data_IF_766439023239
#
_entry.id   IF_766439023239
#
_cell.length_a   1.000
_cell.length_b   1.000
_cell.length_c   1.000
_cell.angle_alpha   90.00
_cell.angle_beta   90.00
_cell.angle_gamma   90.00
#
_symmetry.space_group_name_H-M   'P 1'
#
loop_
_entity.id
_entity.type
_entity.pdbx_description
1 polymer ?
#
# COMPACT_ATOMS: atom_id res chain seq x y z
N UNK A 1 26.46 21.59 -10.82
CA UNK A 1 26.70 21.88 -11.90
C UNK A 1 25.50 20.84 -12.82
N UNK A 2 24.19 21.44 -13.21
CA UNK A 2 23.47 20.93 -14.03
C UNK A 2 24.06 19.66 -15.05
N UNK A 3 24.63 20.02 -15.72
CA UNK A 3 25.36 18.85 -16.58
C UNK A 3 25.98 17.65 -16.06
N UNK A 4 26.78 17.60 -14.61
CA UNK A 4 27.09 16.79 -14.33
C UNK A 4 26.42 15.85 -13.23
N UNK A 5 25.01 16.73 -13.15
CA UNK A 5 24.04 16.26 -12.52
C UNK A 5 22.88 15.38 -13.50
N UNK A 6 23.09 15.68 -15.13
CA UNK A 6 22.22 15.39 -16.02
C UNK A 6 23.10 13.87 -16.37
N UNK A 7 24.52 13.65 -16.39
CA UNK A 7 25.41 12.76 -16.89
C UNK A 7 25.33 12.08 -16.41
N UNK A 8 25.20 12.11 -14.57
CA UNK A 8 25.23 10.73 -14.06
C UNK A 8 23.79 10.46 -14.09
N UNK A 9 23.60 9.36 -14.52
CA UNK A 9 22.87 7.74 -14.25
C UNK A 9 22.36 8.02 -12.75
N UNK A 10 21.00 8.54 -12.85
CA UNK A 10 20.25 8.60 -11.26
C UNK A 10 19.71 6.88 -11.38
N UNK A 11 20.91 5.88 -10.86
CA UNK A 11 20.46 4.77 -10.06
C UNK A 11 19.06 5.16 -9.08
N UNK A 12 18.26 5.15 -9.56
CA UNK A 12 16.96 5.33 -8.65
C UNK A 12 17.16 3.95 -7.85
N UNK A 13 17.10 3.78 -6.54
CA UNK A 13 17.04 2.40 -5.50
C UNK A 13 15.31 2.12 -6.20
N UNK A 14 15.51 0.74 -6.63
CA UNK A 14 14.13 -0.08 -7.33
C UNK A 14 14.32 -0.79 -6.56
N UNK A 15 12.77 -0.74 -5.83
CA UNK A 15 12.23 -2.20 -4.94
C UNK A 15 11.59 -2.81 -6.12
N UNK A 16 11.29 -4.59 -5.86
CA UNK A 16 10.31 -4.37 -7.15
C UNK A 16 9.03 -5.36 -6.51
N UNK A 17 8.12 -4.72 -7.06
CA UNK A 17 6.64 -5.69 -6.14
C UNK A 17 6.18 -7.38 -6.41
N UNK A 18 5.73 -7.50 -5.46
CA UNK A 18 5.29 -9.17 -5.25
C UNK A 18 4.54 -10.00 -6.43
N UNK A 19 4.60 -9.00 -7.34
CA UNK A 19 3.38 -9.40 -8.89
C UNK A 19 4.25 -9.07 -9.77
N UNK A 20 4.80 -10.11 -10.77
CA UNK A 20 5.78 -9.49 -11.89
C UNK A 20 4.90 -9.18 -12.88
N UNK A 21 3.74 -8.95 -13.35
CA UNK A 21 2.24 -8.39 -14.07
C UNK A 21 3.15 -7.01 -13.66
N UNK A 22 3.04 -6.50 -12.60
CA UNK A 22 3.21 -5.17 -12.24
C UNK A 22 4.34 -4.46 -12.09
N UNK A 23 5.37 -5.23 -11.79
CA UNK A 23 6.52 -4.78 -12.07
C UNK A 23 6.98 -4.71 -13.92
N UNK A 24 6.12 -4.91 -14.45
CA UNK A 24 6.36 -5.21 -16.27
C UNK A 24 5.90 -3.79 -16.60
N UNK A 25 4.79 -3.06 -15.99
CA UNK A 25 4.55 -1.88 -16.57
C UNK A 25 4.84 -1.16 -15.48
N UNK A 26 5.07 -0.85 -14.06
CA UNK A 26 5.56 0.06 -13.37
C UNK A 26 7.23 0.35 -13.36
N UNK A 27 7.99 -0.31 -13.40
CA UNK A 27 9.13 -1.07 -13.46
C UNK A 27 9.70 -0.87 -12.11
N UNK A 28 8.91 -1.33 -10.61
CA UNK A 28 9.17 -0.96 -9.28
C UNK A 28 8.73 -0.55 -8.96
N UNK A 29 8.79 -0.50 -8.14
CA UNK A 29 8.72 0.72 -6.14
C UNK A 29 10.17 1.60 -6.17
N UNK A 30 9.76 2.87 -6.09
CA UNK A 30 11.22 3.67 -6.28
C UNK A 30 10.87 4.47 -5.00
N UNK A 31 12.32 4.99 -4.66
CA UNK A 31 12.09 5.42 -3.19
C UNK A 31 12.24 7.17 -3.75
N UNK A 32 12.19 7.77 -2.80
CA UNK A 32 11.73 9.05 -3.32
C UNK A 32 10.15 9.39 -3.85
N UNK A 33 9.64 7.93 -4.29
CA UNK A 33 8.27 7.92 -4.72
C UNK A 33 6.99 8.34 -3.67
N UNK A 34 5.97 8.85 -4.24
CA UNK A 34 4.44 8.48 -3.34
C UNK A 34 3.68 7.95 -4.87
N UNK A 35 3.56 6.63 -3.75
CA UNK A 35 2.55 5.45 -4.57
C UNK A 35 1.68 5.63 -4.00
N UNK A 36 0.10 5.82 -4.37
CA UNK A 36 -1.37 5.49 -4.03
C UNK A 36 -2.19 4.40 -4.42
N UNK A 37 -2.76 4.05 -3.49
CA UNK A 37 -3.07 2.34 -3.90
C UNK A 37 -4.48 2.79 -3.15
N UNK A 38 -5.58 2.82 -4.41
CA UNK A 38 -7.09 3.16 -3.95
C UNK A 38 -7.68 1.73 -4.34
N UNK A 39 -9.32 1.79 -3.43
CA UNK A 39 -9.84 0.49 -4.13
C UNK A 39 -11.63 0.47 -3.28
N UNK A 40 -12.38 0.20 -3.41
CA UNK A 40 -13.58 0.19 -2.52
C UNK A 40 -13.42 -0.99 -1.29
N UNK A 41 -14.21 -1.30 -0.30
CA UNK A 41 -14.23 -1.78 1.10
C UNK A 41 -14.25 -3.29 0.97
N UNK A 42 -13.12 -3.93 1.67
CA UNK A 42 -13.12 -5.34 1.78
C UNK A 42 -12.58 -5.73 0.13
N UNK A 43 -12.15 -4.91 -0.56
CA UNK A 43 -11.21 -5.08 -2.25
C UNK A 43 -9.55 -6.44 -1.53
N UNK A 44 -9.38 -5.97 -0.57
CA UNK A 44 -7.98 -6.78 -0.19
C UNK A 44 -6.91 -5.32 -0.29
N UNK A 45 -7.37 -4.33 -0.09
CA UNK A 45 -5.80 -3.01 -0.03
C UNK A 45 -5.00 -3.74 1.21
N UNK A 46 -5.28 -3.77 2.31
CA UNK A 46 -4.30 -4.27 3.49
C UNK A 46 -3.56 -6.10 3.26
N UNK A 47 -4.26 -7.28 2.64
CA UNK A 47 -3.78 -8.33 1.83
C UNK A 47 -2.62 -7.53 0.83
N UNK A 48 -2.99 -7.13 0.08
CA UNK A 48 -2.00 -6.21 -1.40
C UNK A 48 -0.85 -5.54 -0.30
N UNK A 49 -1.04 -4.65 0.88
CA UNK A 49 0.31 -4.09 1.67
C UNK A 49 0.94 -5.32 2.55
N UNK A 50 0.73 -6.22 2.62
CA UNK A 50 1.11 -7.29 3.35
C UNK A 50 1.85 -7.96 2.47
N UNK A 51 1.68 -8.38 1.38
CA UNK A 51 2.82 -8.44 0.26
C UNK A 51 3.73 -7.70 -0.08
N UNK A 52 3.23 -6.58 -0.58
CA UNK A 52 4.13 -5.56 -0.92
C UNK A 52 5.54 -5.68 0.34
N UNK A 53 5.17 -5.37 1.62
CA UNK A 53 5.83 -5.23 2.71
C UNK A 53 6.14 -6.42 3.39
N UNK A 54 6.09 -7.29 2.82
CA UNK A 54 7.07 -8.83 2.92
C UNK A 54 8.12 -8.70 1.90
N UNK A 55 7.63 -8.47 0.80
CA UNK A 55 8.64 -8.67 -0.62
C UNK A 55 9.62 -7.70 -0.19
N UNK A 56 9.14 -6.67 0.15
CA UNK A 56 10.33 -5.90 0.39
C UNK A 56 11.66 -6.26 1.78
N UNK A 57 10.85 -6.97 2.31
CA UNK A 57 11.67 -6.86 3.83
C UNK A 57 12.73 -8.40 3.21
N UNK A 58 12.26 -9.23 1.98
CA UNK A 58 13.13 -10.21 1.59
C UNK A 58 13.80 -9.32 0.57
N UNK A 59 13.64 -8.10 0.28
CA UNK A 59 14.95 -7.89 -0.97
C UNK A 59 15.92 -7.01 -0.30
N UNK A 60 15.45 -7.12 1.34
CA UNK A 60 16.57 -6.07 2.66
C UNK A 60 16.56 -4.63 2.37
N UNK A 61 14.63 -4.19 2.36
CA UNK A 61 14.70 -2.65 2.50
C UNK A 61 13.99 -2.90 3.72
N UNK A 62 14.16 -1.62 4.07
CA UNK A 62 13.53 -1.29 5.91
C UNK A 62 12.63 -0.64 5.70
N UNK A 63 11.30 -1.55 6.23
CA UNK A 63 10.23 -0.56 5.93
C UNK A 63 9.23 -0.59 7.60
N UNK A 64 8.38 0.56 7.09
CA UNK A 64 7.77 1.38 8.07
C UNK A 64 5.91 0.89 7.72
N UNK A 65 5.50 0.20 8.46
CA UNK A 65 4.40 -0.23 8.42
C UNK A 65 3.20 0.33 9.70
N UNK A 66 2.30 1.66 9.24
CA UNK A 66 1.32 1.99 9.86
C UNK A 66 0.13 1.59 9.66
N UNK A 67 -0.86 0.97 10.25
CA UNK A 67 -1.90 0.61 9.72
C UNK A 67 -2.92 1.20 11.06
N UNK A 68 -3.51 1.85 10.68
CA UNK A 68 -4.38 3.04 11.39
C UNK A 68 -5.86 2.23 11.95
N UNK A 69 -6.11 0.83 11.07
CA UNK A 69 -7.20 0.38 11.70
C UNK A 69 -7.27 -1.15 12.11
N UNK A 70 -6.05 -1.59 12.70
CA UNK A 70 -5.68 -2.60 12.94
C UNK A 70 -4.58 -2.72 14.28
N UNK A 71 -4.81 -3.45 15.09
CA UNK A 71 -3.87 -3.77 16.03
C UNK A 71 -2.69 -4.20 15.39
N UNK A 72 -1.21 -3.98 16.21
CA UNK A 72 0.28 -4.21 15.56
C UNK A 72 0.05 -5.72 15.65
N UNK A 73 -0.43 -6.55 16.42
CA UNK A 73 -0.52 -8.16 16.54
C UNK A 73 -1.31 -8.37 15.07
N UNK A 74 -2.24 -8.19 14.87
CA UNK A 74 -2.87 -8.20 13.70
C UNK A 74 -2.07 -8.13 12.09
N UNK A 75 -1.73 -7.19 12.30
CA UNK A 75 -0.52 -6.55 11.31
C UNK A 75 0.53 -7.72 11.46
N UNK A 76 1.59 -8.26 12.26
CA UNK A 76 2.49 -8.81 12.52
C UNK A 76 1.39 -10.47 11.30
N UNK A 77 0.76 -10.90 12.30
CA UNK A 77 0.02 -12.26 12.07
C UNK A 77 -0.04 -12.27 10.78
N UNK A 78 -0.60 -11.09 9.87
CA UNK A 78 -1.42 -10.76 8.60
C UNK A 78 0.35 -11.04 7.71
N UNK A 79 1.19 -10.41 8.14
CA UNK A 79 2.51 -9.85 7.36
C UNK A 79 3.50 -11.86 7.55
N UNK A 80 3.42 -12.51 8.68
CA UNK A 80 3.76 -13.48 8.80
C UNK A 80 2.74 -14.83 8.10
N UNK A 81 1.63 -14.40 8.41
CA UNK A 81 0.39 -15.17 7.32
C UNK A 81 1.27 -15.89 5.81
N UNK A 82 1.17 -14.18 5.11
CA UNK A 82 1.41 -14.43 3.86
C UNK A 82 3.13 -15.31 3.88
N UNK A 83 4.04 -14.82 4.37
CA UNK A 83 5.36 -15.83 4.76
C UNK A 83 4.92 -17.41 4.63
N UNK A 84 4.32 -17.88 5.35
CA UNK A 84 3.22 -18.95 5.72
C UNK A 84 2.78 -19.93 5.09
N UNK A 85 2.34 -18.90 4.39
CA UNK A 85 1.15 -19.14 3.33
C UNK A 85 -0.01 -20.20 4.27
N UNK A 86 -0.31 -19.24 5.38
CA UNK A 86 -1.25 -19.73 6.41
C UNK A 86 -2.45 -18.51 7.02
N UNK A 87 -3.57 -18.02 6.90
CA UNK A 87 -4.04 -17.19 7.65
C UNK A 87 -3.87 -17.32 9.06
N UNK A 88 -2.86 -17.04 9.38
CA UNK A 88 -2.34 -17.26 11.11
C UNK A 88 -3.25 -16.55 11.98
N UNK A 89 -4.52 -15.53 11.69
CA UNK A 89 -5.49 -15.02 12.72
C UNK A 89 -6.49 -15.71 12.90
N UNK A 90 -6.54 -17.22 11.69
CA UNK A 90 -7.72 -18.13 11.94
C UNK A 90 -7.47 -19.10 12.67
N UNK A 91 -6.29 -19.94 12.24
CA UNK A 91 -5.83 -21.08 12.33
C UNK A 91 -3.81 -20.96 12.35
N UNK A 92 -3.51 -21.28 13.91
CA UNK A 92 -1.86 -22.36 13.48
C UNK A 92 -1.86 -23.78 13.33
N UNK A 93 -2.84 -24.44 13.11
CA UNK A 93 -2.93 -25.49 13.36
C UNK A 93 -1.64 -26.15 12.66
N UNK A 94 -0.71 -26.99 12.69
CA UNK A 94 0.27 -28.01 11.95
C UNK A 94 1.41 -26.64 12.04
N UNK A 95 1.29 -25.81 12.44
CA UNK A 95 2.80 -24.72 13.11
C UNK A 95 3.30 -24.51 14.21
N UNK A 96 4.84 -24.90 14.35
CA UNK A 96 4.94 -25.17 15.34
C UNK A 96 5.49 -23.59 16.04
N UNK A 97 5.53 -23.75 17.24
CA UNK A 97 6.27 -22.76 18.29
C UNK A 97 7.49 -22.17 17.23
N UNK A 98 8.65 -22.67 17.21
CA UNK A 98 9.96 -22.54 16.64
C UNK A 98 9.59 -22.12 15.07
N UNK A 99 8.68 -22.59 14.34
CA UNK A 99 8.19 -21.91 13.00
C UNK A 99 7.95 -20.80 12.88
N UNK A 100 7.34 -20.51 14.19
CA UNK A 100 6.48 -18.74 13.99
C UNK A 100 7.77 -18.50 14.96
N UNK A 101 8.97 -18.59 15.51
CA UNK A 101 9.78 -18.09 16.21
C UNK A 101 10.22 -17.84 14.85
N UNK A 102 10.86 -18.23 14.42
CA UNK A 102 11.35 -18.15 12.87
C UNK A 102 11.09 -17.59 12.08
N UNK A 103 9.91 -17.26 11.55
CA UNK A 103 9.47 -16.80 10.92
C UNK A 103 8.90 -15.32 11.48
N UNK A 104 8.57 -15.06 12.61
CA UNK A 104 8.64 -13.89 13.15
C UNK A 104 10.13 -13.50 13.07
N UNK A 105 11.44 -13.29 13.47
CA UNK A 105 12.47 -13.19 13.04
C UNK A 105 13.10 -12.52 11.97
N UNK A 106 12.34 -13.90 10.94
CA UNK A 106 12.80 -13.78 9.65
C UNK A 106 12.31 -12.40 8.88
N UNK A 107 10.51 -11.89 9.49
CA UNK A 107 10.25 -10.87 8.83
C UNK A 107 9.96 -9.61 10.32
N UNK A 108 8.79 -9.42 10.45
CA UNK A 108 8.53 -8.67 11.36
C UNK A 108 9.50 -8.32 12.38
N UNK A 109 10.40 -9.26 12.96
CA UNK A 109 11.35 -9.22 14.39
C UNK A 109 13.02 -9.51 13.35
N UNK A 110 12.64 -8.74 12.26
CA UNK A 110 13.86 -8.75 11.19
C UNK A 110 15.09 -7.57 11.85
N UNK A 111 14.27 -7.18 12.75
CA UNK A 111 15.11 -5.63 13.00
C UNK A 111 14.94 -4.39 11.69
N UNK A 112 14.82 -4.93 10.55
CA UNK A 112 14.38 -3.83 9.28
C UNK A 112 12.48 -3.63 9.03
N UNK A 113 11.92 -4.13 9.86
CA UNK A 113 10.48 -3.85 9.99
C UNK A 113 9.97 -2.88 11.16
N UNK A 114 9.50 -2.09 11.08
CA UNK A 114 8.71 -0.87 12.20
C UNK A 114 7.33 -0.60 12.09
N UNK A 115 6.69 -1.24 13.14
CA UNK A 115 5.38 -1.04 13.51
C UNK A 115 4.84 -0.16 14.20
N UNK A 116 4.28 0.67 13.52
CA UNK A 116 3.74 2.05 14.32
C UNK A 116 2.59 1.28 15.56
N UNK A 117 2.21 1.93 16.57
CA UNK A 117 1.03 1.65 17.51
C UNK A 117 0.65 3.24 17.39
N UNK A 118 -0.69 3.34 17.11
CA UNK A 118 -1.42 4.40 16.95
C UNK A 118 -2.66 4.72 18.17
N UNK A 119 -2.25 3.83 19.30
CA UNK A 119 -3.55 4.20 20.26
C UNK A 119 -3.00 5.11 21.17
N UNK A 120 -3.65 6.46 21.10
CA UNK A 120 -3.71 7.53 22.00
C UNK A 120 -3.56 8.61 21.54
N UNK A 121 -3.42 8.95 20.23
CA UNK A 121 -2.93 10.15 19.52
C UNK A 121 -2.84 10.40 18.00
N UNK A 122 -3.69 10.69 17.35
CA UNK A 122 -3.57 10.58 15.75
C UNK A 122 -3.73 11.69 15.00
N UNK A 123 -3.18 13.09 15.63
CA UNK A 123 -3.25 13.92 14.89
C UNK A 123 -2.28 13.84 13.89
N UNK A 124 -2.50 14.44 12.71
CA UNK A 124 -1.91 14.08 11.29
C UNK A 124 -0.14 14.72 11.47
N UNK A 125 -0.07 15.78 12.00
CA UNK A 125 0.60 16.49 12.12
C UNK A 125 2.39 15.15 13.30
N UNK A 126 1.69 14.50 14.07
CA UNK A 126 2.36 13.50 14.60
C UNK A 126 2.62 12.45 13.84
N UNK A 127 1.33 12.21 13.27
CA UNK A 127 2.03 11.49 11.93
C UNK A 127 2.86 11.00 10.93
N UNK A 128 2.91 12.70 10.28
CA UNK A 128 3.90 13.06 9.45
C UNK A 128 5.24 13.04 10.06
N UNK A 129 5.15 13.73 11.34
CA UNK A 129 6.44 13.29 12.17
C UNK A 129 6.98 12.29 12.53
N UNK A 130 6.02 10.63 12.69
CA UNK A 130 6.65 9.41 13.29
C UNK A 130 7.26 8.99 11.86
N UNK A 131 6.47 9.48 10.56
CA UNK A 131 7.42 8.96 9.42
C UNK A 131 8.05 10.21 9.12
N UNK A 132 8.89 11.20 9.20
CA UNK A 132 9.96 11.62 9.27
C UNK A 132 11.22 11.15 10.55
N UNK A 133 10.81 10.57 11.85
CA UNK A 133 11.05 10.22 12.92
C UNK A 133 11.72 8.74 11.88
N UNK A 134 10.95 7.97 11.27
CA UNK A 134 11.16 6.30 10.84
C UNK A 134 12.09 6.71 9.92
N UNK A 135 11.91 7.70 8.65
CA UNK A 135 12.95 8.10 7.52
C UNK A 135 14.27 8.37 7.86
N UNK A 136 14.34 9.62 9.52
CA UNK A 136 16.01 10.25 9.70
C UNK A 136 16.48 9.35 10.70
N UNK A 137 15.58 8.62 11.62
CA UNK A 137 16.44 7.98 12.60
C UNK A 137 16.56 6.39 13.05
N UNK A 138 15.38 6.22 11.75
CA UNK A 138 15.45 4.59 11.57
C UNK A 138 15.94 4.26 10.54
N UNK A 139 16.42 4.78 9.56
CA UNK A 139 16.79 4.33 8.65
C UNK A 139 16.11 3.60 7.21
N UNK A 140 14.90 4.11 7.42
CA UNK A 140 13.27 3.50 6.56
C UNK A 140 13.69 3.47 5.12
N UNK A 141 13.50 2.75 4.55
CA UNK A 141 13.17 2.66 3.32
C UNK A 141 11.94 3.34 2.51
N UNK A 142 11.28 2.35 2.77
CA UNK A 142 10.23 2.69 2.24
C UNK A 142 8.75 2.71 3.55
N UNK A 143 7.73 3.31 3.81
CA UNK A 143 6.81 3.33 4.59
C UNK A 143 5.50 2.92 3.87
N UNK A 144 4.55 2.38 4.05
CA UNK A 144 3.35 1.92 3.92
C UNK A 144 2.07 2.46 4.44
N UNK A 145 1.06 3.34 4.51
CA UNK A 145 0.32 3.83 5.58
C UNK A 145 -1.22 3.16 5.38
N UNK A 146 -1.84 2.56 6.16
CA UNK A 146 -2.81 2.18 5.73
C UNK A 146 -4.13 2.31 7.18
N UNK A 147 -4.92 3.73 6.56
CA UNK A 147 -4.83 4.03 4.91
C UNK A 147 -5.52 5.50 5.20
N UNK A 148 -5.07 6.58 4.35
CA UNK A 148 -5.50 8.04 4.60
C UNK A 148 -6.48 8.21 5.83
N UNK A 149 -7.57 8.05 5.35
CA UNK A 149 -8.81 8.73 6.14
C UNK A 149 -8.82 8.21 7.46
N UNK A 150 -8.48 7.20 8.27
CA UNK A 150 -8.51 7.14 9.28
C UNK A 150 -6.81 8.21 9.97
N UNK A 151 -5.74 8.70 9.66
CA UNK A 151 -5.53 9.68 10.19
C UNK A 151 -5.77 10.94 9.71
N UNK A 152 -7.07 11.10 9.28
CA UNK A 152 -7.54 12.66 8.98
C UNK A 152 -8.83 12.43 10.21
N UNK A 153 -9.44 11.46 10.62
CA UNK A 153 -10.64 11.64 11.02
C UNK A 153 -9.90 11.89 12.59
N UNK A 154 -9.26 11.93 13.17
CA UNK A 154 -8.88 12.64 14.39
C UNK A 154 -8.24 14.16 14.51
N UNK A 155 -8.29 14.76 13.62
CA UNK A 155 -8.26 16.13 12.99
C UNK A 155 -9.66 17.06 12.87
N UNK A 156 -10.94 16.29 12.76
CA UNK A 156 -11.89 17.12 12.34
C UNK A 156 -12.67 17.80 13.63
N UNK A 157 -12.25 17.81 15.18
CA UNK A 157 -12.72 18.34 15.93
C UNK A 157 -12.27 19.64 16.40
N UNK A 158 -11.11 20.15 15.66
CA UNK A 158 -10.33 21.43 16.28
C UNK A 158 -10.35 22.60 14.97
N UNK A 159 -10.66 22.24 13.87
CA UNK A 159 -10.04 22.76 12.81
C UNK A 159 -10.83 23.05 11.56
N UNK A 160 -11.35 22.33 11.14
CA UNK A 160 -12.32 22.12 9.91
C UNK A 160 -13.32 21.33 9.84
N UNK A 161 -14.23 21.73 9.12
CA UNK A 161 -15.11 20.40 8.89
C UNK A 161 -15.02 20.25 7.60
N UNK A 162 -13.82 20.46 6.85
CA UNK A 162 -13.94 19.74 5.09
C UNK A 162 -12.96 19.08 4.98
N UNK A 163 -13.14 17.67 5.03
CA UNK A 163 -12.77 16.43 4.76
C UNK A 163 -11.58 16.69 4.12
N UNK A 164 -11.91 17.82 2.57
CA UNK A 164 -10.83 17.38 1.35
C UNK A 164 -9.80 18.56 1.59
N UNK A 165 -10.32 19.37 2.73
CA UNK A 165 -8.89 20.31 3.03
C UNK A 165 -7.85 19.76 3.74
N UNK A 166 -8.42 18.89 4.72
CA UNK A 166 -7.15 18.19 5.29
C UNK A 166 -7.11 16.88 4.31
N UNK A 167 -7.27 16.15 3.94
CA UNK A 167 -6.74 15.39 2.18
C UNK A 167 -5.51 16.46 2.21
N UNK A 168 -5.97 17.47 1.95
CA UNK A 168 -5.16 17.93 0.40
C UNK A 168 -3.73 19.07 1.07
N UNK A 169 -3.89 19.71 3.03
CA UNK A 169 -2.77 19.71 3.86
C UNK A 169 -1.86 18.40 3.56
N UNK A 170 -2.51 17.07 4.21
CA UNK A 170 -1.79 16.17 4.85
C UNK A 170 -1.07 15.71 3.70
N UNK A 171 -1.21 15.54 1.96
CA UNK A 171 -1.43 14.74 1.05
C UNK A 171 -0.03 15.42 0.44
N UNK A 172 -0.42 16.99 0.73
CA UNK A 172 0.54 18.24 0.39
C UNK A 172 1.86 17.59 1.38
N UNK A 173 1.56 17.79 2.64
CA UNK A 173 2.76 17.83 3.66
C UNK A 173 3.89 16.22 3.41
N UNK A 174 3.06 15.66 3.27
CA UNK A 174 3.25 13.99 2.79
C UNK A 174 4.45 13.83 1.51
N UNK A 175 4.16 14.57 0.63
CA UNK A 175 4.52 14.92 -0.65
C UNK A 175 5.95 15.59 -0.57
N UNK A 176 5.85 16.18 0.61
CA UNK A 176 7.11 17.39 0.78
C UNK A 176 7.67 16.92 1.80
N UNK A 177 7.92 15.62 2.50
CA UNK A 177 8.42 15.37 3.33
C UNK A 177 9.16 13.45 2.84
N UNK A 178 8.51 13.37 1.55
CA UNK A 178 8.88 12.12 0.21
C UNK A 178 10.63 13.23 0.17
N UNK A 179 10.06 14.13 -0.84
CA UNK A 179 11.21 14.74 -1.52
C UNK A 179 12.22 15.36 -0.41
N UNK A 180 11.86 15.41 0.55
CA UNK A 180 12.93 16.13 2.12
C UNK A 180 13.68 14.61 2.35
N UNK A 181 13.18 13.93 2.32
CA UNK A 181 13.85 12.27 2.99
C UNK A 181 14.63 11.68 2.04
N UNK A 182 13.85 11.51 0.84
CA UNK A 182 14.10 10.61 -0.47
C UNK A 182 13.10 8.84 -0.08
N UNK A 183 12.26 8.78 0.88
CA UNK A 183 11.97 7.53 1.27
C UNK A 183 11.10 7.31 0.07
N UNK A 184 10.71 5.97 0.09
CA UNK A 184 9.09 5.58 -1.11
C UNK A 184 8.21 5.39 0.28
N UNK A 185 6.99 5.87 -0.35
CA UNK A 185 5.65 6.05 0.58
C UNK A 185 4.56 5.28 -0.33
N UNK A 186 3.79 4.10 0.30
CA UNK A 186 2.80 3.21 0.05
C UNK A 186 1.57 4.00 0.80
N UNK A 187 0.97 5.14 -0.09
CA UNK A 187 -0.54 5.27 0.48
C UNK A 187 -1.53 4.80 0.08
N UNK A 188 -2.56 4.16 1.07
CA UNK A 188 -3.86 3.32 1.25
C UNK A 188 -4.52 4.94 1.13
N UNK A 189 -5.43 4.46 0.06
CA UNK A 189 -6.79 5.52 0.05
C UNK A 189 -8.00 4.88 -0.15
N UNK A 190 -9.10 5.23 -0.23
CA UNK A 190 -10.75 4.52 -0.16
C UNK A 190 -11.16 5.49 -1.25
N UNK A 191 -12.00 4.64 -2.19
CA UNK A 191 -12.71 5.76 -3.11
C UNK A 191 -14.09 6.28 -2.25
N UNK A 192 -14.48 7.22 -3.66
CA UNK A 192 -15.76 7.60 -2.94
C UNK A 192 -17.07 6.67 -3.40
N UNK A 193 -18.46 6.62 -2.36
CA UNK A 193 -19.53 6.04 -2.26
C UNK A 193 -19.71 6.39 -4.27
N UNK A 194 -19.79 5.18 -4.85
CA UNK A 194 -20.30 4.94 -6.71
C UNK A 194 -21.63 5.71 -6.50
N UNK A 195 -21.76 6.36 -7.37
CA UNK A 195 -23.07 7.03 -7.93
C UNK A 195 -23.39 5.93 -8.68
N UNK A 196 -25.03 5.50 -8.40
CA UNK A 196 -25.82 4.44 -9.62
C UNK A 196 -25.32 3.31 -8.74
N UNK A 197 -26.29 1.90 -9.14
CA UNK A 197 -26.51 0.31 -8.83
C UNK A 197 -25.26 -0.09 -8.75
N UNK A 198 -24.20 0.22 -9.49
CA UNK A 198 -22.96 -0.62 -9.06
C UNK A 198 -22.41 -0.19 -8.37
N UNK A 199 -21.40 -0.55 -7.44
CA UNK A 199 -20.83 -0.22 -6.59
C UNK A 199 -19.20 -0.53 -6.76
N UNK A 200 -17.98 -0.18 -6.32
CA UNK A 200 -17.02 -0.39 -6.99
C UNK A 200 -16.58 -2.42 -6.33
N UNK A 201 -17.25 -3.07 -5.16
CA UNK A 201 -17.34 -3.86 -4.79
C UNK A 201 -18.05 -4.57 -5.36
N UNK A 202 -18.75 -4.20 -6.52
CA UNK A 202 -19.19 -4.91 -7.98
C UNK A 202 -18.86 -4.98 -9.31
N UNK A 203 -17.48 -4.70 -8.72
CA UNK A 203 -16.55 -5.14 -10.03
C UNK A 203 -16.46 -3.64 -11.00
N UNK A 204 -17.46 -2.90 -10.61
CA UNK A 204 -17.10 -1.07 -11.35
C UNK A 204 -16.11 -0.70 -11.61
N UNK A 205 -15.73 -0.52 -12.54
CA UNK A 205 -14.42 0.18 -13.04
C UNK A 205 -13.62 1.40 -12.44
N UNK A 206 -12.82 1.43 -11.21
CA UNK A 206 -12.20 2.53 -10.92
C UNK A 206 -11.53 3.78 -11.96
N UNK A 207 -11.93 5.05 -12.04
CA UNK A 207 -11.39 5.98 -12.07
C UNK A 207 -10.40 7.20 -11.74
N UNK A 208 -9.57 7.91 -12.53
CA UNK A 208 -9.11 8.80 -11.30
C UNK A 208 -10.40 9.87 -10.45
N UNK A 209 -11.23 10.28 -10.62
CA UNK A 209 -12.62 10.79 -10.52
C UNK A 209 -13.25 10.12 -9.09
N UNK A 210 -13.15 8.62 -9.02
CA UNK A 210 -13.44 7.95 -8.19
C UNK A 210 -12.53 8.28 -6.71
N UNK A 211 -11.40 8.53 -6.76
CA UNK A 211 -10.77 8.80 -5.37
C UNK A 211 -12.08 10.07 -4.07
N UNK A 212 -11.71 9.57 -3.09
CA UNK A 212 -12.67 9.61 -2.14
C UNK A 212 -11.60 11.07 -1.69
N UNK A 213 -12.58 11.82 -1.44
CA UNK A 213 -11.82 13.64 -1.03
C UNK A 213 -11.36 14.45 -1.84
N UNK A 214 -10.27 14.62 -2.50
CA UNK A 214 -9.52 15.39 -3.33
C UNK A 214 -8.94 15.33 -4.58
N UNK A 215 -8.40 15.79 -5.73
CA UNK A 215 -7.91 15.64 -6.46
C UNK A 215 -6.36 15.95 -6.10
N UNK A 216 -5.76 16.35 -4.65
CA UNK A 216 -4.60 16.46 -5.10
C UNK A 216 -3.77 14.75 -4.61
N UNK A 217 -4.42 13.95 -4.02
CA UNK A 217 -3.91 12.93 -4.32
C UNK A 217 -3.41 12.64 -5.87
N UNK A 218 -4.35 12.52 -6.67
CA UNK A 218 -3.97 12.07 -8.08
C UNK A 218 -2.66 12.77 -8.29
N UNK A 219 -2.87 14.26 -8.21
CA UNK A 219 -1.93 15.52 -8.74
C UNK A 219 -0.46 14.54 -7.99
N UNK A 220 -0.73 14.55 -7.00
CA UNK A 220 0.60 14.87 -5.69
C UNK A 220 1.13 13.35 -5.54
N UNK A 221 0.83 12.13 -6.10
CA UNK A 221 0.98 10.83 -6.53
C UNK A 221 2.26 10.92 -7.65
N UNK A 222 2.85 10.05 -7.35
CA UNK A 222 3.93 10.06 -9.07
C UNK A 222 3.02 8.60 -9.65
N UNK A 223 2.81 7.62 -8.87
CA UNK A 223 1.87 6.67 -9.53
C UNK A 223 0.60 6.42 -8.50
N UNK A 224 -0.46 5.97 -9.06
CA UNK A 224 -1.64 5.79 -8.78
C UNK A 224 -2.29 3.93 -9.09
N UNK A 225 -2.15 3.41 -8.44
CA UNK A 225 -2.58 2.38 -8.53
C UNK A 225 -4.23 1.62 -8.09
N UNK A 226 -5.28 0.98 -8.88
CA UNK A 226 -6.54 0.84 -8.27
C UNK A 226 -6.61 -1.09 -8.07
N UNK A 227 -7.27 -1.18 -6.82
CA UNK A 227 -7.60 -2.36 -7.31
C UNK A 227 -9.26 -2.29 -6.82
N UNK A 228 -9.57 -3.10 -7.93
CA UNK A 228 -11.36 -3.73 -8.26
C UNK A 228 -11.34 -5.04 -8.14
N UNK A 229 -12.63 -5.40 -7.26
CA UNK A 229 -12.60 -7.08 -7.47
C UNK A 229 -14.10 -6.80 -7.37
N UNK A 230 -15.36 -8.02 -8.07
CA UNK A 230 -16.41 -8.17 -7.74
C UNK A 230 -16.32 -9.07 -6.25
N UNK A 231 -17.13 -8.72 -5.39
CA UNK A 231 -17.00 -9.26 -4.18
C UNK A 231 -17.84 -10.62 -4.65
N UNK A 232 -19.27 -10.74 -5.29
CA UNK A 232 -20.02 -10.96 -5.34
C UNK A 232 -19.73 -12.80 -6.22
N UNK A 233 -18.73 -12.38 -6.94
CA UNK A 233 -18.51 -13.07 -7.84
C UNK A 233 -17.41 -14.61 -7.09
N UNK A 234 -17.94 -16.20 -7.16
CA UNK A 234 -17.50 -16.62 -6.86
C UNK A 234 -15.76 -16.89 -7.05
N UNK A 235 -15.29 -16.22 -8.43
CA UNK A 235 -13.65 -16.43 -9.07
C UNK A 235 -13.05 -15.65 -8.02
N UNK A 236 -12.93 -14.73 -6.33
CA UNK A 236 -12.58 -14.16 -6.10
C UNK A 236 -11.01 -13.78 -6.95
N UNK A 237 -11.00 -12.56 -7.86
CA UNK A 237 -10.65 -12.13 -8.57
C UNK A 237 -10.53 -10.62 -8.21
N UNK A 238 -9.14 -9.95 -8.35
CA UNK A 238 -9.15 -8.89 -7.66
C UNK A 238 -7.99 -8.24 -9.15
N UNK A 239 -8.77 -7.34 -10.15
CA UNK A 239 -8.08 -6.44 -10.84
C UNK A 239 -7.07 -5.17 -10.72
N UNK A 240 -5.67 -5.18 -10.69
CA UNK A 240 -4.88 -3.88 -10.21
C UNK A 240 -4.82 -3.16 -11.82
N UNK A 241 -5.03 -1.82 -11.34
CA UNK A 241 -4.86 -1.36 -13.09
C UNK A 241 -4.39 0.12 -12.39
N UNK A 242 -3.46 0.46 -13.00
CA UNK A 242 -2.27 1.57 -13.08
C UNK A 242 -2.98 2.75 -13.97
N UNK A 243 -3.85 3.81 -12.79
CA UNK A 243 -4.46 4.72 -12.99
C UNK A 243 -3.16 6.58 -13.36
N UNK A 244 -2.59 6.34 -12.89
CA UNK A 244 -1.28 7.26 -13.03
C UNK A 244 -0.09 6.55 -12.80
N UNK A 245 0.78 6.59 -13.79
CA UNK A 245 2.40 6.73 -13.63
C UNK A 245 3.23 7.60 -14.06
N UNK A 246 3.99 8.28 -13.61
CA UNK A 246 4.84 10.10 -13.51
C UNK A 246 6.21 9.01 -14.66
N UNK A 247 6.21 7.84 -14.09
CA UNK A 247 7.99 7.25 -14.92
C UNK A 247 7.65 6.95 -15.93
N UNK A 248 6.81 6.02 -16.44
CA UNK A 248 6.80 5.55 -17.68
C UNK A 248 5.72 6.50 -18.82
N UNK A 249 4.39 6.87 -17.54
CA UNK A 249 3.45 7.12 -18.84
C UNK A 249 2.37 6.20 -18.71
N UNK A 250 3.01 5.06 -18.86
CA UNK A 250 2.19 3.68 -18.94
C UNK A 250 1.25 3.20 -17.82
N UNK A 251 -0.40 3.09 -18.67
CA UNK A 251 -1.21 3.05 -17.89
C UNK A 251 -2.36 1.88 -18.12
N UNK A 252 -3.34 1.76 -17.64
CA UNK A 252 -4.39 0.76 -18.29
C UNK A 252 -3.94 -0.64 -17.08
N UNK A 253 -4.68 -1.56 -17.47
CA UNK A 253 -5.02 -3.13 -16.87
C UNK A 253 -3.60 -3.44 -16.77
N UNK A 254 -3.21 -4.11 -15.34
CA UNK A 254 -1.93 -4.45 -15.05
C UNK A 254 -2.02 -5.90 -15.08
N UNK A 255 -2.36 -6.03 -13.83
CA UNK A 255 -2.49 -7.61 -13.29
C UNK A 255 -4.24 -8.30 -12.75
N UNK A 256 -3.89 -9.57 -12.94
CA UNK A 256 -4.77 -9.96 -12.42
C UNK A 256 -4.74 -10.61 -11.42
N UNK A 257 -5.17 -10.76 -9.83
CA UNK A 257 -4.74 -11.56 -8.43
C UNK A 257 -5.95 -12.32 -8.43
N UNK A 258 -5.49 -13.48 -7.97
CA UNK A 258 -6.42 -14.25 -7.19
C UNK A 258 -6.02 -14.38 -5.37
N UNK A 259 -7.18 -14.15 -4.72
CA UNK A 259 -7.33 -14.62 -3.20
C UNK A 259 -7.82 -15.89 -2.63
N UNK A 260 -6.56 -16.55 -1.98
CA UNK A 260 -7.13 -17.62 -1.78
C UNK A 260 -7.53 -17.49 -0.41
N UNK A 261 -8.61 -18.27 -0.02
CA UNK A 261 -8.88 -18.46 1.46
C UNK A 261 -8.27 -19.23 2.52
N UNK A 262 -7.79 -20.64 2.06
CA UNK A 262 -6.56 -21.43 2.56
C UNK A 262 -5.51 -21.05 2.86
N UNK A 263 -4.74 -20.73 1.93
CA UNK A 263 -3.37 -19.49 2.36
C UNK A 263 -3.63 -18.06 2.77
N UNK A 264 -4.44 -17.93 2.28
CA UNK A 264 -4.79 -16.17 2.68
C UNK A 264 -3.95 -14.58 2.15
N UNK A 265 -3.19 -15.44 1.02
CA UNK A 265 -2.20 -14.97 0.18
C UNK A 265 -3.30 -14.52 -1.21
N UNK A 266 -2.42 -13.82 -2.09
CA UNK A 266 -2.78 -13.20 -3.53
C UNK A 266 -1.69 -13.65 -4.20
N UNK A 267 -2.28 -13.99 -5.31
CA UNK A 267 -1.30 -14.67 -6.46
C UNK A 267 -1.78 -14.18 -7.86
N UNK A 268 -0.97 -14.42 -8.09
CA UNK A 268 -0.83 -13.88 -10.04
C UNK A 268 -1.76 -15.12 -10.41
N UNK A 269 -2.48 -14.42 -11.70
CA UNK A 269 -2.94 -14.94 -12.53
C UNK A 269 -3.04 -14.77 -14.13
N UNK A 270 -2.19 -16.09 -14.93
CA UNK A 270 -1.60 -15.89 -15.99
C UNK A 270 -2.78 -15.93 -16.97
N UNK A 271 -2.21 -14.98 -18.23
CA UNK A 271 -3.17 -14.45 -18.83
C UNK A 271 -3.65 -15.58 -19.69
N UNK A 272 -2.56 -17.23 -19.85
CA UNK A 272 -3.62 -17.62 -20.47
C UNK A 272 -5.18 -18.80 -19.54
N UNK A 273 -5.15 -18.06 -18.96
CA UNK A 273 -6.41 -18.28 -17.34
C UNK A 273 -7.84 -17.99 -17.74
N UNK A 274 -7.61 -16.50 -18.26
CA UNK A 274 -8.60 -15.75 -18.59
C UNK A 274 -9.06 -15.39 -20.22
N UNK A 275 -9.01 -16.35 -20.84
CA UNK A 275 -9.73 -16.55 -22.23
C UNK A 275 -10.80 -17.79 -22.54
N UNK A 276 -10.75 -17.96 -20.56
CA UNK A 276 -12.23 -18.70 -20.89
C UNK A 276 -13.40 -17.80 -20.01
N UNK A 277 -13.48 -17.18 -20.16
CA UNK A 277 -14.55 -15.91 -19.47
C UNK A 277 -14.90 -14.96 -20.60
#
# INVERSE_FOLDING_TARGET
DIWNDVVKEEKHVTAQYPFECLNAKTHGLRKGELVTITAGSGVGKSSFCRHVALDLIKQKFSVGYIALEESIKRSALGIMGVELKKPLHLTREGISEEELRKTFNDTVGSGKFYLYNHFGSTVADNLLSKIRYMAKSCDVDFVILDHLHMALSALGDEHTNDERKLIDYFVSKLRTLVEETGIGVILVSHLRRSEGDKGYEDGKEVTMNALRGSASIGQLSDMLLSVSRDIKSDKKLAKVTILKNRYSGETGSACTLQYDLDTGCLTEVKAEVLDDF
#
